data_IF_045662452586
#
_entry.id   IF_045662452586
#
_cell.length_a   1.000
_cell.length_b   1.000
_cell.length_c   1.000
_cell.angle_alpha   90.00
_cell.angle_beta   90.00
_cell.angle_gamma   90.00
#
_symmetry.space_group_name_H-M   'P 1'
#
loop_
_entity.id
_entity.type
_entity.pdbx_description
1 polymer ?
#
# COMPACT_ATOMS: atom_id res chain seq x y z
N UNK A 1 -9.07 19.09 -3.54
CA UNK A 1 -7.92 19.00 -3.60
C UNK A 1 -7.60 17.79 -2.21
N UNK A 2 -7.95 16.60 -2.57
CA UNK A 2 -7.29 15.95 -1.58
C UNK A 2 -5.96 16.60 -0.53
N UNK A 3 -6.27 16.10 0.60
CA UNK A 3 -5.09 16.81 1.42
C UNK A 3 -4.26 15.45 2.43
N UNK A 4 -3.01 15.05 1.88
CA UNK A 4 -2.41 14.23 2.53
C UNK A 4 -1.24 14.49 3.84
N UNK A 5 -0.53 13.86 3.96
CA UNK A 5 0.59 13.27 5.35
C UNK A 5 1.93 12.99 4.54
N UNK A 6 2.80 13.29 4.65
CA UNK A 6 4.16 13.05 3.95
C UNK A 6 4.40 11.61 5.49
N UNK A 7 4.65 10.97 4.80
CA UNK A 7 5.11 9.64 6.25
C UNK A 7 6.75 9.37 5.22
N UNK A 8 7.12 9.22 6.50
CA UNK A 8 8.70 8.65 6.87
C UNK A 8 8.69 7.38 6.71
N UNK A 9 8.48 6.17 6.22
CA UNK A 9 8.10 5.04 6.72
C UNK A 9 9.66 4.28 7.38
N UNK A 10 9.36 3.95 8.48
CA UNK A 10 10.99 2.57 9.17
C UNK A 10 10.67 0.93 8.75
N UNK A 11 9.14 0.52 8.50
CA UNK A 11 9.48 -0.76 8.37
C UNK A 11 7.83 -0.88 7.77
N UNK A 12 8.55 -1.09 6.21
CA UNK A 12 7.51 -1.01 4.83
C UNK A 12 6.30 -1.76 5.30
N UNK A 13 6.28 -3.19 5.87
CA UNK A 13 6.19 -4.26 6.05
C UNK A 13 4.75 -4.18 6.53
N UNK A 14 5.33 -3.80 8.19
CA UNK A 14 4.41 -3.58 9.50
C UNK A 14 3.54 -2.36 9.25
N UNK A 15 3.81 -1.45 7.69
CA UNK A 15 3.19 0.02 8.35
C UNK A 15 1.91 -1.22 6.73
N UNK A 16 2.28 -1.80 5.93
CA UNK A 16 1.14 -2.30 5.00
C UNK A 16 0.16 -3.34 5.48
N UNK A 17 0.74 -3.87 6.38
CA UNK A 17 -0.22 -4.61 7.77
C UNK A 17 -1.35 -4.09 8.61
N UNK A 18 -0.58 -2.66 9.16
CA UNK A 18 -1.28 -2.49 10.37
C UNK A 18 -2.65 -1.60 9.08
N UNK A 19 -1.97 -0.68 8.41
CA UNK A 19 -3.15 -0.05 7.22
C UNK A 19 -3.86 -1.72 6.86
N UNK A 20 -3.82 -2.33 6.03
CA UNK A 20 -5.21 -3.31 6.11
C UNK A 20 -5.53 -4.19 7.07
N UNK A 21 -5.04 -3.72 8.51
CA UNK A 21 -6.20 -4.54 9.34
C UNK A 21 -6.98 -3.39 10.08
N UNK A 22 -6.53 -2.19 9.79
CA UNK A 22 -7.88 -0.76 10.06
C UNK A 22 -8.70 -0.45 9.39
N UNK A 23 -8.03 -1.01 7.84
CA UNK A 23 -9.47 -1.13 6.83
C UNK A 23 -10.06 -2.34 6.12
N UNK A 24 -9.60 -3.60 6.78
CA UNK A 24 -10.23 -4.67 6.68
C UNK A 24 -11.70 -5.00 6.26
N UNK A 25 -12.06 -5.58 5.09
CA UNK A 25 -13.38 -5.86 4.80
C UNK A 25 -13.93 -4.48 3.99
N UNK A 26 -13.20 -3.15 3.88
CA UNK A 26 -13.83 -1.90 3.17
C UNK A 26 -12.84 -1.52 2.46
N UNK A 27 -11.55 -2.03 2.29
CA UNK A 27 -10.66 -1.32 1.23
C UNK A 27 -9.91 -2.43 0.23
N UNK A 28 -9.43 -2.01 -0.93
CA UNK A 28 -8.83 -2.69 -1.48
C UNK A 28 -7.26 -2.04 -2.21
N UNK A 29 -6.33 -2.89 -1.96
CA UNK A 29 -5.24 -2.48 -2.48
C UNK A 29 -4.55 -2.73 -3.86
N UNK A 30 -3.83 -1.46 -4.11
CA UNK A 30 -2.90 -1.31 -5.01
C UNK A 30 -1.52 -2.50 -5.28
N UNK A 31 -1.05 -3.04 -6.23
CA UNK A 31 0.34 -3.35 -6.24
C UNK A 31 0.93 -3.32 -7.57
N UNK A 32 2.12 -2.86 -8.32
CA UNK A 32 2.63 -2.30 -9.13
C UNK A 32 4.10 -2.22 -9.17
N UNK A 33 4.45 -3.13 -10.09
CA UNK A 33 5.89 -3.31 -10.37
C UNK A 33 6.62 -4.62 -11.35
N UNK A 34 7.02 -5.79 -10.72
CA UNK A 34 7.48 -6.75 -11.50
C UNK A 34 7.06 -7.87 -10.46
N UNK A 35 5.38 -8.43 -10.95
CA UNK A 35 4.37 -9.10 -10.14
C UNK A 35 4.09 -10.56 -10.69
N UNK A 36 5.36 -10.89 -11.65
CA UNK A 36 5.10 -12.30 -12.16
C UNK A 36 5.37 -13.47 -11.11
N UNK A 37 6.43 -13.78 -10.31
CA UNK A 37 6.58 -14.24 -9.00
C UNK A 37 5.44 -14.36 -7.76
N UNK A 38 5.11 -13.06 -7.80
CA UNK A 38 3.99 -13.19 -6.68
C UNK A 38 2.23 -13.51 -7.16
N UNK A 39 2.56 -14.09 -7.93
CA UNK A 39 0.63 -14.74 -8.04
C UNK A 39 -0.15 -13.73 -7.98
N UNK A 40 -0.20 -12.59 -7.64
CA UNK A 40 -1.60 -12.06 -6.98
C UNK A 40 -2.59 -12.03 -7.23
N UNK A 41 -2.82 -12.41 -8.95
CA UNK A 41 -3.81 -12.40 -9.68
C UNK A 41 -4.63 -13.59 -9.31
N UNK A 42 -4.21 -14.67 -8.87
CA UNK A 42 -4.90 -15.95 -8.40
C UNK A 42 -5.73 -15.39 -6.65
N UNK A 43 -5.53 -14.29 -6.21
CA UNK A 43 -6.18 -13.83 -4.80
C UNK A 43 -7.61 -13.66 -5.02
N UNK A 44 -8.48 -14.17 -4.18
CA UNK A 44 -9.85 -13.73 -4.38
C UNK A 44 -10.33 -12.29 -4.88
N UNK A 45 -11.24 -12.12 -5.68
CA UNK A 45 -11.83 -11.24 -5.94
C UNK A 45 -10.64 -10.12 -6.79
N UNK A 46 -8.97 -10.98 -6.90
CA UNK A 46 -7.83 -10.17 -7.23
C UNK A 46 -8.46 -9.63 -9.25
N UNK A 47 -8.02 -8.38 -9.22
CA UNK A 47 -8.23 -7.86 -10.59
C UNK A 47 -6.78 -6.75 -11.25
N UNK A 48 -6.29 -7.46 -12.63
CA UNK A 48 -5.36 -6.75 -13.17
C UNK A 48 -5.70 -4.87 -14.05
N UNK A 49 -6.95 -4.82 -13.79
CA UNK A 49 -7.85 -3.83 -14.26
C UNK A 49 -7.38 -2.37 -13.29
N UNK A 50 -7.14 -1.30 -14.00
CA UNK A 50 -7.30 -0.03 -13.12
C UNK A 50 -8.57 0.07 -12.70
N UNK A 51 -8.80 1.14 -11.03
CA UNK A 51 -9.96 1.02 -10.64
C UNK A 51 -9.77 2.71 -10.57
N UNK A 52 -11.36 3.05 -9.73
CA UNK A 52 -11.01 4.83 -10.46
C UNK A 52 -10.46 5.38 -9.27
N UNK A 53 -9.95 5.20 -8.19
CA UNK A 53 -9.03 5.87 -7.60
C UNK A 53 -7.59 4.90 -7.11
N UNK A 54 -7.53 4.01 -7.74
CA UNK A 54 -6.15 3.16 -8.25
C UNK A 54 -5.73 3.12 -9.11
N UNK A 55 -4.55 3.63 -9.82
CA UNK A 55 -4.11 3.52 -11.00
C UNK A 55 -2.29 3.13 -11.22
N UNK A 56 -1.87 2.74 -12.16
CA UNK A 56 -0.58 3.12 -12.57
C UNK A 56 -0.38 4.27 -12.21
N UNK A 57 1.12 4.60 -11.43
CA UNK A 57 1.95 5.46 -11.60
C UNK A 57 2.95 5.37 -12.05
N UNK A 58 3.36 4.10 -13.27
CA UNK A 58 4.11 4.51 -13.87
C UNK A 58 3.68 4.62 -15.32
N UNK A 59 4.22 5.50 -16.31
CA UNK A 59 3.86 5.68 -17.34
C UNK A 59 4.68 5.27 -18.49
N UNK A 60 6.12 5.00 -18.42
CA UNK A 60 7.05 4.05 -19.20
C UNK A 60 8.03 3.68 -18.72
N UNK A 61 8.61 2.22 -18.55
CA UNK A 61 7.12 1.52 -19.28
C UNK A 61 6.36 0.81 -18.72
N UNK A 62 5.37 0.13 -19.21
CA UNK A 62 4.10 -0.15 -18.40
C UNK A 62 4.23 -1.33 -17.54
N UNK A 63 3.75 -1.05 -16.54
CA UNK A 63 4.62 -2.56 -15.30
C UNK A 63 3.20 -2.88 -15.11
N UNK A 64 3.43 -4.21 -14.81
CA UNK A 64 2.19 -5.05 -14.30
C UNK A 64 1.38 -4.19 -12.77
N UNK A 65 0.05 -4.37 -12.85
CA UNK A 65 -1.09 -3.39 -11.98
C UNK A 65 -1.79 -4.73 -11.41
N UNK A 66 -1.71 -4.74 -10.26
CA UNK A 66 -3.02 -6.07 -9.44
C UNK A 66 -3.79 -5.37 -8.33
N UNK A 67 -4.87 -5.67 -8.28
CA UNK A 67 -5.28 -4.99 -7.22
C UNK A 67 -6.02 -6.15 -6.55
N UNK A 68 -6.12 -6.35 -5.23
CA UNK A 68 -6.73 -7.09 -4.24
C UNK A 68 -7.54 -6.28 -3.37
N UNK A 69 -8.86 -6.82 -2.75
CA UNK A 69 -9.59 -6.77 -1.62
C UNK A 69 -9.14 -7.02 -0.63
N UNK A 70 -9.18 -6.08 0.51
CA UNK A 70 -8.64 -6.59 1.66
C UNK A 70 -9.32 -6.92 2.61
N UNK A 71 -9.66 -8.32 3.09
CA UNK A 71 -10.05 -8.84 3.93
C UNK A 71 -9.52 -10.11 4.63
N UNK A 72 -10.04 -10.75 5.70
CA UNK A 72 -9.02 -11.68 6.51
C UNK A 72 -8.45 -12.86 5.74
N UNK A 73 -8.69 -12.97 4.70
CA UNK A 73 -8.14 -14.01 3.71
C UNK A 73 -7.20 -13.39 3.01
N UNK A 74 -7.18 -12.60 2.10
CA UNK A 74 -6.30 -11.94 1.13
C UNK A 74 -5.30 -11.32 1.89
N UNK A 75 -5.58 -10.79 3.36
CA UNK A 75 -4.70 -10.11 4.23
C UNK A 75 -3.60 -11.77 4.41
N UNK A 76 -4.21 -12.66 4.88
CA UNK A 76 -3.14 -13.70 5.33
C UNK A 76 -2.45 -14.26 4.05
N UNK A 77 -2.89 -14.41 2.54
CA UNK A 77 -2.10 -14.34 1.76
C UNK A 77 -1.04 -13.34 1.10
N UNK A 78 -1.55 -12.03 1.45
CA UNK A 78 -0.73 -11.12 0.81
C UNK A 78 0.56 -11.30 2.05
N UNK A 79 0.33 -11.65 3.03
CA UNK A 79 1.34 -12.08 4.49
C UNK A 79 2.28 -12.87 4.24
N UNK A 80 1.87 -14.07 3.27
CA UNK A 80 2.69 -15.19 2.90
C UNK A 80 3.83 -14.71 1.27
N UNK A 81 3.16 -13.76 0.26
CA UNK A 81 3.46 -13.36 -0.73
C UNK A 81 4.17 -12.18 -0.78
N UNK A 82 4.04 -11.22 0.12
CA UNK A 82 5.31 -10.11 0.51
C UNK A 82 5.89 -10.29 1.55
N UNK A 83 5.83 -10.94 2.40
CA UNK A 83 6.87 -10.80 3.75
C UNK A 83 8.24 -11.59 3.20
N UNK A 84 8.60 -12.22 2.17
CA UNK A 84 10.19 -12.64 1.37
C UNK A 84 10.75 -11.17 1.29
N UNK A 85 11.81 -11.08 1.73
CA UNK A 85 12.71 -10.04 1.40
C UNK A 85 13.17 -9.48 0.41
N UNK A 86 13.66 -8.78 -0.41
CA UNK A 86 13.08 -7.97 -1.78
C UNK A 86 11.73 -7.59 -2.33
N UNK A 87 10.68 -7.81 -1.22
CA UNK A 87 9.26 -7.86 -2.10
C UNK A 87 8.73 -6.30 -2.10
N UNK A 88 9.50 -5.39 -0.82
CA UNK A 88 9.01 -4.59 -0.64
C UNK A 88 10.15 -3.64 0.43
N UNK A 89 9.72 -2.30 0.14
CA UNK A 89 11.00 -1.49 0.21
C UNK A 89 11.73 -1.05 -1.13
N UNK A 90 13.33 -0.42 -0.67
CA UNK A 90 13.79 0.63 -1.43
C UNK A 90 14.45 -0.25 -2.62
N UNK A 91 14.35 -1.60 -2.86
CA UNK A 91 14.63 -2.68 -4.36
C UNK A 91 13.44 -3.55 -3.74
N UNK A 92 12.08 -3.22 -3.67
CA UNK A 92 11.00 -4.23 -3.68
C UNK A 92 10.62 -4.60 -5.17
N UNK A 93 10.09 -5.99 -5.34
CA UNK A 93 9.68 -6.04 -6.56
C UNK A 93 8.37 -5.00 -7.27
N UNK A 94 7.87 -4.82 -5.80
CA UNK A 94 6.20 -3.80 -5.34
C UNK A 94 7.16 -2.67 -5.51
N UNK A 95 7.12 -1.92 -6.59
CA UNK A 95 7.48 -0.22 -6.31
C UNK A 95 5.97 0.74 -6.56
N UNK A 96 5.17 0.62 -6.52
CA UNK A 96 3.89 1.26 -6.02
C UNK A 96 3.60 0.32 -5.34
N UNK A 97 2.59 0.79 -4.33
CA UNK A 97 1.22 0.46 -3.72
C UNK A 97 0.19 1.66 -3.11
N UNK A 98 -0.82 0.88 -3.26
CA UNK A 98 -2.26 1.64 -2.77
C UNK A 98 -2.92 1.09 -1.75
N UNK A 99 -3.72 2.03 -1.41
CA UNK A 99 -4.68 1.56 -0.52
C UNK A 99 -5.76 1.91 -0.80
N UNK A 100 -7.26 1.75 -0.78
CA UNK A 100 -8.07 3.10 -1.30
C UNK A 100 -9.61 2.60 -0.33
N UNK A 101 -10.15 3.06 0.00
CA UNK A 101 -11.64 2.57 0.78
C UNK A 101 -12.74 3.93 -0.07
N UNK A 102 -13.54 2.92 -1.26
CA UNK A 102 -14.08 3.71 -1.69
C UNK A 102 -13.23 4.46 -2.52
N UNK A 103 -14.07 5.79 -2.92
CA UNK A 103 -13.36 6.89 -3.20
C UNK A 103 -12.23 7.19 -2.49
N UNK A 104 -12.00 7.14 -1.22
CA UNK A 104 -11.02 7.80 -0.55
C UNK A 104 -9.48 6.80 -0.54
N UNK A 105 -8.63 7.79 -1.10
CA UNK A 105 -7.38 7.17 -1.73
C UNK A 105 -6.35 7.50 0.07
N UNK A 106 -6.50 6.62 0.89
CA UNK A 106 -5.93 6.49 2.07
C UNK A 106 -4.20 6.03 2.47
N UNK A 107 -4.05 5.46 1.71
CA UNK A 107 -2.38 5.34 1.23
C UNK A 107 -1.84 5.31 0.03
N UNK A 108 -1.05 5.85 0.04
CA UNK A 108 -0.19 6.11 -1.47
C UNK A 108 1.50 5.77 -1.22
N UNK A 109 1.98 4.66 -1.52
CA UNK A 109 3.35 4.55 -1.09
C UNK A 109 4.16 4.12 -2.55
N UNK A 110 5.02 5.29 -3.43
CA UNK A 110 5.23 5.23 -4.68
C UNK A 110 6.95 4.92 -4.33
N UNK A 111 7.39 4.91 -5.63
CA UNK A 111 9.11 4.40 -5.42
C UNK A 111 9.54 3.61 -4.30
N UNK A 112 9.04 2.55 -4.34
CA UNK A 112 9.76 1.68 -3.77
C UNK A 112 9.70 1.87 -1.45
N UNK A 113 8.64 3.22 -1.64
CA UNK A 113 8.04 3.67 -0.37
C UNK A 113 9.57 4.73 0.23
N UNK A 114 9.47 5.31 -0.82
CA UNK A 114 10.54 6.67 -0.41
C UNK A 114 9.49 7.57 -0.08
N UNK A 115 10.43 8.13 0.99
CA UNK A 115 9.65 9.46 1.85
C UNK A 115 8.90 10.30 1.02
N UNK A 116 9.55 10.60 0.18
CA UNK A 116 8.99 12.10 -0.80
C UNK A 116 7.81 11.48 -1.72
N UNK A 117 7.37 10.77 -1.75
CA UNK A 117 6.78 9.63 -2.64
C UNK A 117 5.58 9.17 -1.51
N UNK A 118 5.40 9.10 -0.51
CA UNK A 118 5.04 8.42 0.45
C UNK A 118 3.96 9.01 1.28
N UNK A 119 2.55 9.13 1.07
CA UNK A 119 1.49 9.79 1.66
C UNK A 119 0.46 9.05 2.13
N UNK A 120 -0.20 9.71 3.38
CA UNK A 120 -1.33 9.02 3.97
C UNK A 120 -2.71 10.03 4.10
N UNK A 121 -3.91 9.77 3.82
CA UNK A 121 -4.53 11.17 3.43
C UNK A 121 -5.04 11.49 4.93
N UNK A 122 -5.65 12.35 5.02
CA UNK A 122 -6.16 13.32 6.02
C UNK A 122 -7.26 12.30 6.27
N UNK A 123 -8.34 11.96 6.50
CA UNK A 123 -9.06 10.75 6.47
C UNK A 123 -8.48 9.60 7.20
N UNK A 124 -7.33 9.33 7.50
CA UNK A 124 -6.49 8.44 8.07
C UNK A 124 -6.77 8.91 9.46
N UNK A 125 -6.93 8.25 10.59
CA UNK A 125 -7.14 8.71 11.45
C UNK A 125 -5.63 9.21 12.31
N UNK A 126 -5.36 10.51 12.64
CA UNK A 126 -3.94 10.95 13.75
C UNK A 126 -4.00 9.95 14.75
N UNK A 127 -4.87 9.18 15.74
CA UNK A 127 -4.21 8.37 16.66
C UNK A 127 -3.89 7.03 16.10
N UNK A 128 -4.05 6.48 14.64
CA UNK A 128 -3.39 5.67 13.77
C UNK A 128 -2.08 5.65 13.87
N UNK A 129 -1.99 6.78 13.38
CA UNK A 129 -0.28 7.62 12.80
C UNK A 129 0.63 7.65 14.23
N UNK A 130 -0.24 7.79 15.04
CA UNK A 130 0.50 8.02 16.34
C UNK A 130 1.06 6.51 16.94
N UNK A 131 0.21 5.70 16.85
CA UNK A 131 0.60 4.32 17.28
C UNK A 131 1.54 3.58 16.31
N UNK A 132 1.15 4.24 15.54
CA UNK A 132 2.54 3.36 14.27
C UNK A 132 3.79 4.13 14.60
N UNK A 133 3.62 5.33 14.76
CA UNK A 133 5.16 5.80 15.20
C UNK A 133 5.40 5.15 17.13
N UNK A 134 4.30 5.28 17.60
CA UNK A 134 4.90 4.49 19.04
C UNK A 134 5.63 2.96 18.51
N UNK A 135 4.66 1.91 17.71
CA UNK A 135 5.55 1.36 17.56
C UNK A 135 6.68 0.71 16.18
N UNK A 136 7.34 1.75 16.38
CA UNK A 136 8.42 1.89 15.66
C UNK A 136 8.51 1.85 14.03
N UNK A 137 7.07 1.83 13.25
CA UNK A 137 6.68 1.57 11.60
C UNK A 137 6.95 2.60 11.22
N UNK A 138 6.74 3.55 11.93
CA UNK A 138 7.32 5.39 10.98
C UNK A 138 8.22 5.58 11.68
N UNK A 139 8.79 6.89 11.05
CA UNK A 139 9.73 7.65 11.90
C UNK A 139 9.47 8.56 12.03
N UNK A 140 8.52 9.05 11.37
CA UNK A 140 8.03 10.87 11.75
C UNK A 140 6.54 10.44 10.19
N UNK A 141 5.65 11.45 10.82
CA UNK A 141 4.71 11.75 9.72
C UNK A 141 4.51 13.76 9.56
N UNK A 142 4.00 14.13 8.34
CA UNK A 142 4.36 16.04 8.34
C UNK A 142 3.04 16.13 7.59
N UNK A 143 2.46 17.51 7.17
CA UNK A 143 1.16 17.58 6.77
C UNK A 143 2.42 17.70 5.21
N UNK A 144 1.64 17.44 4.10
CA UNK A 144 2.00 17.09 3.04
C UNK A 144 2.28 18.42 2.40
#
# INVERSE_FOLDING_TARGET
>A
MPKYRRLEVRDCQGTLWAFYRIYEGRSVASFEGDLSGLRLEELPGASVQESGSLRRQTLEPELDLITVPINPDTIRELKKRLASHGILGREGAVIHTQLAAGDDLLLIACDNFHDDCTVASVSVPEPFLEEMLSHGLLRKYSDA
#
